data_IF_732221780350
#
_entry.id   IF_732221780350
#
_cell.length_a   1.000
_cell.length_b   1.000
_cell.length_c   1.000
_cell.angle_alpha   90.00
_cell.angle_beta   90.00
_cell.angle_gamma   90.00
#
_symmetry.space_group_name_H-M   'P 1'
#
loop_
_entity.id
_entity.type
_entity.pdbx_description
1 polymer ?
#
# COMPACT_ATOMS: atom_id res chain seq x y z
N UNK A 1 -23.88 -21.65 -76.10
CA UNK A 1 -22.67 -21.56 -75.36
C UNK A 1 -23.13 -21.01 -74.17
N UNK A 2 -22.96 -21.31 -73.07
CA UNK A 2 -23.55 -21.13 -71.91
C UNK A 2 -22.36 -20.31 -70.66
N UNK A 3 -22.83 -19.06 -70.52
CA UNK A 3 -21.53 -18.51 -69.97
C UNK A 3 -22.13 -18.85 -68.84
N UNK A 4 -21.07 -19.39 -67.60
CA UNK A 4 -21.05 -19.99 -66.32
C UNK A 4 -20.61 -18.27 -65.71
N UNK A 5 -21.26 -17.65 -65.07
CA UNK A 5 -20.71 -16.55 -63.95
C UNK A 5 -20.65 -17.70 -62.88
N UNK A 6 -19.41 -17.13 -62.26
CA UNK A 6 -18.73 -17.72 -61.05
C UNK A 6 -18.81 -16.72 -59.90
N UNK A 7 -19.83 -16.49 -59.03
CA UNK A 7 -20.01 -15.84 -57.89
C UNK A 7 -18.99 -15.90 -56.98
N UNK A 8 -18.11 -15.36 -56.49
CA UNK A 8 -16.69 -15.19 -55.46
C UNK A 8 -17.53 -15.00 -55.03
N UNK A 9 -17.92 -15.48 -53.64
CA UNK A 9 -18.42 -14.65 -52.16
C UNK A 9 -17.08 -15.01 -51.51
N UNK A 10 -16.55 -13.77 -51.33
CA UNK A 10 -15.40 -13.41 -50.00
C UNK A 10 -16.12 -13.15 -48.88
N UNK A 11 -15.87 -14.70 -48.12
CA UNK A 11 -16.33 -14.60 -46.68
C UNK A 11 -14.88 -13.70 -45.55
N UNK A 12 -15.75 -12.29 -45.68
CA UNK A 12 -14.37 -11.90 -44.62
C UNK A 12 -14.75 -11.90 -43.20
N UNK A 13 -14.00 -13.00 -43.11
CA UNK A 13 -13.48 -13.31 -41.19
C UNK A 13 -12.45 -12.31 -40.63
N UNK A 14 -13.91 -11.68 -39.94
CA UNK A 14 -13.18 -10.41 -39.20
C UNK A 14 -12.80 -11.03 -37.89
N UNK A 15 -11.14 -11.25 -37.73
CA UNK A 15 -10.69 -11.68 -36.91
C UNK A 15 -10.70 -10.53 -35.85
N UNK A 16 -11.54 -10.65 -34.67
CA UNK A 16 -11.35 -9.99 -33.37
C UNK A 16 -10.37 -10.76 -33.12
N UNK A 17 -8.94 -9.70 -32.96
CA UNK A 17 -8.07 -9.64 -32.09
C UNK A 17 -8.48 -9.32 -30.86
N UNK A 18 -8.78 -9.87 -29.88
CA UNK A 18 -8.86 -9.73 -28.14
C UNK A 18 -7.27 -9.53 -27.51
N UNK A 19 -6.97 -8.08 -28.07
CA UNK A 19 -5.60 -7.69 -27.38
C UNK A 19 -6.42 -7.74 -25.59
N UNK A 20 -5.60 -9.08 -24.92
CA UNK A 20 -5.80 -8.89 -23.74
C UNK A 20 -4.30 -7.94 -23.91
N UNK A 21 -4.61 -6.74 -23.28
CA UNK A 21 -3.52 -6.09 -22.60
C UNK A 21 -3.16 -6.73 -21.09
N UNK A 22 -2.62 -7.39 -21.00
CA UNK A 22 -2.05 -7.76 -19.88
C UNK A 22 -0.98 -7.15 -19.39
N UNK A 23 -1.16 -5.50 -18.92
CA UNK A 23 -0.49 -4.78 -18.81
C UNK A 23 -1.04 -3.76 -17.83
N UNK A 24 -1.16 -5.18 -16.61
CA UNK A 24 -1.37 -5.16 -15.28
C UNK A 24 -0.46 -4.73 -14.56
N UNK A 25 0.81 -3.46 -14.89
CA UNK A 25 1.50 -3.24 -13.60
C UNK A 25 0.64 -2.42 -13.14
N UNK A 26 0.28 -2.66 -12.34
CA UNK A 26 -1.33 -2.00 -11.16
C UNK A 26 -0.42 -0.41 -10.04
N UNK A 27 -0.26 -0.15 -11.46
CA UNK A 27 0.04 1.73 -11.15
C UNK A 27 -1.98 2.28 -10.68
N UNK A 28 -1.37 2.60 -9.19
CA UNK A 28 -2.78 3.55 -8.77
C UNK A 28 -3.01 4.28 -9.45
N UNK A 29 -2.30 4.88 -10.37
CA UNK A 29 -2.76 6.29 -11.67
C UNK A 29 -4.06 6.96 -11.69
N UNK A 30 -4.85 5.66 -10.97
CA UNK A 30 -6.70 5.96 -11.05
C UNK A 30 -6.94 4.80 -10.22
N UNK A 31 -6.52 4.52 -9.01
CA UNK A 31 -7.15 3.68 -7.92
C UNK A 31 -8.33 4.57 -7.45
N UNK A 32 -10.06 4.28 -7.36
CA UNK A 32 -11.11 4.57 -7.51
C UNK A 32 -11.36 5.09 -6.27
N UNK A 33 -10.29 4.12 -4.88
CA UNK A 33 -10.12 4.99 -3.71
C UNK A 33 -8.77 5.39 -2.92
N UNK A 34 -9.72 6.43 -2.80
CA UNK A 34 -8.54 7.75 -1.85
C UNK A 34 -7.92 7.18 -0.63
N UNK A 35 -6.11 7.43 -0.34
CA UNK A 35 -5.66 7.25 0.84
C UNK A 35 -6.53 7.87 1.83
N UNK A 36 -7.21 8.22 1.93
CA UNK A 36 -7.52 9.90 2.73
C UNK A 36 -8.17 8.90 3.91
N UNK A 37 -8.50 8.76 5.03
CA UNK A 37 -8.81 8.24 5.95
C UNK A 37 -8.02 8.09 7.39
N UNK A 38 -8.18 7.39 8.66
CA UNK A 38 -7.86 7.00 9.50
C UNK A 38 -7.79 5.58 8.85
N UNK A 39 -6.49 4.75 9.44
CA UNK A 39 -6.46 3.67 9.16
C UNK A 39 -5.69 2.73 10.04
N UNK A 40 -6.36 2.22 10.78
CA UNK A 40 -6.07 0.99 12.16
C UNK A 40 -4.80 -0.19 11.54
N UNK A 41 -3.83 -0.33 12.26
CA UNK A 41 -3.23 -1.52 12.12
C UNK A 41 -3.62 -2.63 12.13
N UNK A 42 -3.56 -3.48 11.56
CA UNK A 42 -4.32 -4.78 12.05
C UNK A 42 -3.27 -6.06 11.63
N UNK A 43 -2.52 -5.71 10.62
CA UNK A 43 -1.38 -7.00 10.62
C UNK A 43 0.39 -6.25 9.93
N UNK A 44 1.27 -7.43 10.49
CA UNK A 44 2.53 -7.14 10.14
C UNK A 44 2.97 -8.37 9.45
N UNK A 45 3.23 -8.22 8.47
CA UNK A 45 4.68 -9.20 7.53
C UNK A 45 5.66 -8.77 7.30
N UNK A 46 6.36 -10.16 7.27
CA UNK A 46 7.66 -10.16 7.03
C UNK A 46 8.02 -11.16 6.30
N UNK A 47 9.33 -11.24 5.73
CA UNK A 47 9.22 -11.86 4.47
C UNK A 47 10.27 -13.63 5.08
N UNK A 48 9.39 -14.35 4.95
CA UNK A 48 9.96 -16.30 5.06
C UNK A 48 10.13 -17.07 3.71
N UNK A 49 11.67 -17.48 4.60
CA UNK A 49 12.12 -18.82 3.00
C UNK A 49 11.23 -20.31 3.69
N UNK A 50 10.67 -20.43 2.89
CA UNK A 50 9.98 -22.11 3.08
C UNK A 50 10.41 -22.95 1.95
N UNK A 51 11.01 -23.77 2.08
CA UNK A 51 11.46 -24.95 1.24
C UNK A 51 11.89 -23.65 -0.13
N UNK A 52 12.74 -23.09 0.23
CA UNK A 52 13.23 -22.46 -0.48
C UNK A 52 12.98 -21.28 -1.72
N UNK A 53 11.54 -21.18 -0.86
CA UNK A 53 11.41 -19.59 -1.68
C UNK A 53 10.74 -18.85 -0.51
N UNK A 54 11.09 -17.66 -1.04
CA UNK A 54 10.30 -16.40 -0.03
C UNK A 54 8.84 -16.15 -0.30
N UNK A 55 8.38 -15.80 0.81
CA UNK A 55 6.98 -15.85 0.78
C UNK A 55 7.08 -14.79 1.98
N UNK A 56 5.71 -13.96 1.81
CA UNK A 56 5.35 -12.72 2.81
C UNK A 56 4.19 -13.52 4.17
N UNK A 57 4.51 -13.25 5.36
CA UNK A 57 3.70 -14.16 6.13
C UNK A 57 3.18 -13.17 6.75
N UNK A 58 1.85 -12.99 7.12
CA UNK A 58 1.23 -12.09 7.90
C UNK A 58 0.76 -12.56 9.27
N UNK A 59 1.25 -11.90 10.33
CA UNK A 59 0.56 -12.17 11.83
C UNK A 59 -0.29 -10.98 11.83
N UNK A 60 -1.35 -11.02 12.72
CA UNK A 60 -2.06 -10.15 13.49
C UNK A 60 -1.53 -9.24 14.44
N UNK A 61 -1.74 -8.38 14.08
CA UNK A 61 -1.36 -7.12 15.35
C UNK A 61 -1.83 -7.31 16.57
N UNK A 62 -1.10 -7.61 17.48
CA UNK A 62 -2.04 -7.50 18.54
C UNK A 62 -1.39 -6.67 19.61
N UNK A 63 -2.50 -5.56 19.91
CA UNK A 63 -2.38 -4.32 20.51
C UNK A 63 -2.43 -4.62 21.78
N UNK A 64 -1.91 -3.81 23.20
CA UNK A 64 -2.02 -3.55 24.02
C UNK A 64 -3.40 -3.07 24.74
N UNK A 65 -4.54 -4.19 25.15
CA UNK A 65 -5.32 -4.22 25.55
C UNK A 65 -6.10 -2.79 26.51
N UNK A 66 -4.81 -2.10 27.06
CA UNK A 66 -4.72 -1.18 27.45
C UNK A 66 -4.88 0.36 26.49
N UNK A 67 -4.47 0.04 25.55
CA UNK A 67 -3.83 1.12 24.74
C UNK A 67 -5.00 1.37 23.89
N UNK A 68 -4.63 2.46 22.95
CA UNK A 68 -5.18 3.01 21.95
C UNK A 68 -4.87 1.70 20.24
N UNK A 69 -5.82 1.15 19.26
CA UNK A 69 -4.94 0.68 18.21
C UNK A 69 -3.80 2.08 17.26
N UNK A 70 -2.69 1.18 16.88
CA UNK A 70 -1.65 2.05 15.95
C UNK A 70 -2.52 1.83 14.88
N UNK A 71 -2.30 3.41 14.53
CA UNK A 71 -2.87 3.99 13.27
C UNK A 71 -1.90 4.88 12.35
N UNK A 72 -2.38 5.01 11.04
CA UNK A 72 -1.74 5.92 10.10
C UNK A 72 -3.13 6.95 9.97
N UNK A 73 -3.21 8.16 9.96
CA UNK A 73 -4.03 8.93 9.31
C UNK A 73 -3.63 9.99 8.06
N UNK A 74 -4.11 9.78 6.78
CA UNK A 74 -4.10 10.95 6.05
C UNK A 74 -5.26 11.65 5.85
N UNK A 75 -4.91 13.26 5.41
CA UNK A 75 -5.58 14.21 5.22
C UNK A 75 -5.54 15.37 4.56
N UNK A 76 -5.88 15.40 3.20
CA UNK A 76 -5.44 16.44 1.85
C UNK A 76 -3.47 16.19 1.72
N UNK A 77 -2.86 16.61 2.20
CA UNK A 77 -1.38 16.64 2.25
C UNK A 77 -1.01 16.03 3.51
N UNK A 78 -1.54 16.09 4.37
CA UNK A 78 -0.95 15.98 5.83
C UNK A 78 -1.28 14.73 6.20
N UNK A 79 -0.36 13.94 7.20
CA UNK A 79 -0.50 12.91 7.64
C UNK A 79 -0.31 13.04 9.23
N UNK A 80 -0.30 11.97 9.90
CA UNK A 80 -0.36 11.61 11.01
C UNK A 80 -0.27 9.54 11.62
N UNK A 81 0.73 9.65 12.54
CA UNK A 81 1.05 7.91 12.81
C UNK A 81 0.64 8.39 14.28
N UNK A 82 0.76 7.07 14.90
CA UNK A 82 0.18 7.39 16.25
C UNK A 82 1.01 5.35 16.76
N UNK A 83 1.45 5.58 17.35
CA UNK A 83 2.44 3.93 17.80
C UNK A 83 1.69 4.07 19.67
N UNK A 84 1.62 3.43 20.11
CA UNK A 84 0.98 2.91 21.42
C UNK A 84 1.76 1.95 22.07
N UNK A 85 2.45 2.50 23.30
CA UNK A 85 3.04 1.12 24.30
C UNK A 85 2.90 1.57 25.30
N UNK A 86 2.63 -0.19 26.33
CA UNK A 86 1.93 -0.29 27.48
C UNK A 86 3.40 0.02 28.08
N UNK A 87 4.01 0.93 28.75
CA UNK A 87 5.05 0.85 29.77
C UNK A 87 4.70 1.80 31.06
N UNK A 88 5.05 0.58 31.91
CA UNK A 88 4.96 1.05 33.44
C UNK A 88 3.41 1.24 33.49
N UNK A 89 2.65 0.42 33.23
CA UNK A 89 1.15 0.57 33.48
C UNK A 89 0.70 1.75 33.07
N UNK A 90 0.86 2.40 31.94
CA UNK A 90 0.45 3.74 31.06
C UNK A 90 0.47 3.20 30.12
N UNK A 91 -0.20 4.02 29.37
CA UNK A 91 -0.11 4.18 27.53
C UNK A 91 0.64 5.14 27.74
N UNK A 92 2.01 5.21 26.57
CA UNK A 92 3.11 6.15 25.93
C UNK A 92 2.37 6.24 24.39
N UNK A 93 1.90 7.50 23.97
CA UNK A 93 1.85 7.50 22.63
C UNK A 93 3.03 8.19 21.99
N UNK A 94 3.89 7.97 21.02
CA UNK A 94 4.77 8.25 20.13
C UNK A 94 4.18 8.33 18.87
N UNK A 95 3.92 9.29 18.15
CA UNK A 95 3.08 10.29 17.61
C UNK A 95 4.64 11.43 16.54
N UNK A 96 3.82 11.21 14.79
CA UNK A 96 4.31 11.71 14.10
C UNK A 96 3.82 12.51 13.10
N UNK A 97 4.17 13.51 12.79
CA UNK A 97 2.90 13.90 11.89
C UNK A 97 3.91 14.60 10.83
N UNK A 98 3.72 14.94 9.47
CA UNK A 98 4.30 15.80 8.48
C UNK A 98 3.39 15.92 7.31
N UNK A 99 3.78 15.95 6.22
CA UNK A 99 3.20 16.18 4.69
C UNK A 99 3.43 14.94 4.10
N UNK A 100 2.86 14.58 3.01
CA UNK A 100 2.66 13.45 2.48
C UNK A 100 2.62 13.72 1.29
N UNK A 101 2.76 12.71 -0.36
CA UNK A 101 2.18 12.80 -1.56
C UNK A 101 2.03 11.28 -2.24
N UNK A 102 1.16 11.20 -2.51
CA UNK A 102 0.71 10.15 -3.27
C UNK A 102 1.13 10.00 -4.80
N UNK A 103 1.72 9.15 -5.13
CA UNK A 103 2.38 9.27 -6.57
C UNK A 103 2.38 7.84 -7.15
N UNK A 104 1.43 7.68 -7.63
CA UNK A 104 1.70 6.55 -8.90
C UNK A 104 1.50 5.04 -7.57
N UNK A 105 2.33 4.60 -7.07
CA UNK A 105 1.79 3.56 -5.87
C UNK A 105 2.92 3.89 -4.79
N UNK A 106 3.31 4.66 -3.98
CA UNK A 106 4.14 5.47 -3.80
C UNK A 106 3.64 5.93 -2.58
N UNK A 107 3.50 6.41 -1.24
CA UNK A 107 3.44 7.29 -0.44
C UNK A 107 4.57 7.86 0.18
N UNK A 108 4.93 8.91 -0.33
CA UNK A 108 6.32 9.67 0.30
C UNK A 108 6.15 10.49 1.21
N UNK A 109 6.55 10.63 2.60
CA UNK A 109 6.58 11.06 3.76
C UNK A 109 7.43 11.88 4.33
N UNK A 110 7.68 12.86 4.81
CA UNK A 110 8.09 14.15 5.63
C UNK A 110 7.61 14.50 6.49
N UNK A 111 8.61 14.52 7.88
CA UNK A 111 8.37 14.67 8.88
C UNK A 111 9.69 15.34 9.84
N UNK A 112 9.62 16.30 10.93
CA UNK A 112 10.19 16.47 11.51
C UNK A 112 10.40 15.89 13.25
N UNK A 113 11.10 15.19 13.74
CA UNK A 113 11.43 15.53 15.01
C UNK A 113 12.38 15.92 15.81
N UNK A 114 12.55 16.33 16.90
CA UNK A 114 13.40 16.61 17.60
C UNK A 114 14.03 15.91 18.78
N UNK A 115 15.22 15.58 18.09
CA UNK A 115 16.56 14.52 18.69
C UNK A 115 17.75 15.59 19.69
N UNK A 116 18.00 15.49 20.46
CA UNK A 116 18.65 15.92 21.35
C UNK A 116 18.41 17.31 21.92
N UNK A 117 17.34 18.12 21.03
CA UNK A 117 16.90 19.36 21.26
C UNK A 117 17.65 19.91 19.61
N UNK A 118 17.94 19.17 18.62
CA UNK A 118 17.73 19.01 17.37
C UNK A 118 16.73 19.08 16.49
N UNK A 119 15.98 20.01 15.89
CA UNK A 119 14.97 19.78 14.82
C UNK A 119 16.01 18.22 13.56
N UNK A 120 15.30 17.56 13.26
CA UNK A 120 15.81 16.52 12.19
C UNK A 120 14.97 16.29 11.03
N UNK A 121 15.06 16.10 9.98
CA UNK A 121 14.05 15.93 8.81
C UNK A 121 14.35 14.84 8.38
N UNK A 122 13.06 14.01 8.77
CA UNK A 122 13.11 12.42 7.98
C UNK A 122 12.11 12.19 6.66
N UNK A 123 12.65 11.40 5.86
CA UNK A 123 12.29 10.81 5.00
C UNK A 123 11.43 9.20 4.63
N UNK A 124 10.28 9.06 4.96
CA UNK A 124 10.06 7.63 4.86
C UNK A 124 9.06 7.44 3.29
N UNK A 125 9.22 6.34 2.34
CA UNK A 125 8.47 5.98 1.52
C UNK A 125 8.08 4.80 2.14
N UNK A 126 6.66 4.52 1.64
CA UNK A 126 5.83 3.28 1.36
C UNK A 126 5.35 3.03 -0.01
N UNK A 127 5.61 2.12 -0.66
CA UNK A 127 5.40 1.31 -1.49
C UNK A 127 3.39 0.84 -0.82
N UNK A 128 2.38 1.04 -2.12
CA UNK A 128 1.24 0.59 -1.58
C UNK A 128 0.89 -0.48 -2.14
N UNK A 129 0.80 -1.61 -2.12
CA UNK A 129 0.42 -3.04 -2.85
C UNK A 129 -0.85 -2.93 -2.89
N UNK A 130 -2.16 -2.95 -2.00
CA UNK A 130 -3.19 -2.77 -2.52
C UNK A 130 -3.86 -1.88 -1.21
N UNK A 131 -4.93 -1.11 -2.64
CA UNK A 131 -5.72 0.05 -1.85
C UNK A 131 -6.99 0.02 -2.38
N UNK A 132 -7.87 -0.43 -1.03
CA UNK A 132 -9.38 -0.11 -1.24
C UNK A 132 -10.44 0.15 -0.75
N UNK A 133 -11.44 0.51 -0.10
CA UNK A 133 -12.65 1.32 0.42
C UNK A 133 -12.06 1.64 2.11
N UNK A 134 -12.03 -0.26 2.33
CA UNK A 134 -11.14 -0.63 3.64
C UNK A 134 -9.91 -0.88 3.99
N UNK A 135 -9.44 -1.11 2.75
CA UNK A 135 -7.90 -2.25 3.30
C UNK A 135 -6.75 -1.36 2.79
N UNK A 136 -5.65 -0.86 3.45
CA UNK A 136 -4.74 -0.32 3.20
C UNK A 136 -3.43 -1.15 3.13
N UNK A 137 -2.61 -1.99 2.56
CA UNK A 137 -1.44 -2.84 2.15
C UNK A 137 -0.54 -1.93 1.85
N UNK A 138 0.63 -1.95 2.81
CA UNK A 138 1.75 -1.18 2.32
C UNK A 138 3.39 -2.22 2.54
N UNK A 139 4.13 -1.58 2.08
CA UNK A 139 5.82 -2.50 2.33
C UNK A 139 6.35 -0.93 2.32
N UNK A 140 7.22 -1.09 3.22
CA UNK A 140 8.74 -0.34 3.61
C UNK A 140 9.91 -0.87 3.74
N UNK A 141 11.14 -0.73 3.70
CA UNK A 141 12.40 -0.67 4.58
C UNK A 141 12.44 -0.37 5.78
N UNK A 142 12.69 -0.93 6.88
CA UNK A 142 13.14 -0.21 7.85
C UNK A 142 13.97 0.13 8.16
N UNK A 143 14.20 1.07 8.64
CA UNK A 143 15.55 1.87 8.33
C UNK A 143 16.61 1.16 9.64
N UNK A 144 16.13 0.76 10.62
CA UNK A 144 16.89 0.27 11.50
C UNK A 144 17.60 -1.12 11.52
N UNK A 145 16.75 -2.14 10.66
CA UNK A 145 16.65 -3.39 10.69
C UNK A 145 17.30 -3.47 8.65
N UNK A 146 17.11 -2.67 8.26
CA UNK A 146 17.04 -2.87 6.97
C UNK A 146 16.33 -3.92 6.59
N UNK A 147 15.53 -3.92 7.44
CA UNK A 147 14.37 -5.40 6.25
C UNK A 147 13.31 -4.53 5.89
N UNK A 148 12.69 -5.26 4.76
CA UNK A 148 11.60 -5.48 4.12
C UNK A 148 10.30 -5.68 4.96
N UNK A 149 9.45 -4.56 5.73
CA UNK A 149 8.01 -4.77 6.71
C UNK A 149 7.09 -4.53 5.45
N UNK A 150 6.24 -5.64 5.54
CA UNK A 150 4.59 -5.13 5.12
C UNK A 150 3.79 -4.97 6.80
N UNK A 151 2.51 -4.14 6.25
CA UNK A 151 2.14 -3.64 6.91
C UNK A 151 0.16 -3.60 6.02
N UNK A 152 -0.37 -4.19 6.77
CA UNK A 152 -2.16 -3.81 6.40
C UNK A 152 -2.96 -3.33 7.39
N UNK A 153 -3.50 -2.22 7.27
CA UNK A 153 -4.84 -1.54 7.67
C UNK A 153 -6.22 -2.02 7.43
N UNK A 154 -7.00 -1.60 8.48
CA UNK A 154 -8.25 -1.27 8.22
C UNK A 154 -8.80 -0.09 8.14
N UNK A 155 -9.78 0.82 7.36
CA UNK A 155 -10.26 1.64 7.44
C UNK A 155 -11.02 1.96 8.92
N UNK A 156 -10.96 3.22 9.35
CA UNK A 156 -12.18 3.39 10.52
C UNK A 156 -13.66 3.67 9.69
#
# INVERSE_FOLDING_TARGET
>A
MKKIFFAFLILSVSLFTISCDDDDSGTLKNSLYPVKGKWNLEKIGSIETINSVNVIVYEDYVNDEECDVDFIAFDESLFEAHDYSFINNTCEDESISGDYILENDKIFMTYIQTILGEEIEFEQTFTVINLTNNTLEISYVDETSGELVFNIFSKE
#
